data_IF_004457337309
#
_entry.id   IF_004457337309
#
_cell.length_a   1.000
_cell.length_b   1.000
_cell.length_c   1.000
_cell.angle_alpha   90.00
_cell.angle_beta   90.00
_cell.angle_gamma   90.00
#
_symmetry.space_group_name_H-M   'P 1'
#
loop_
_entity.id
_entity.type
_entity.pdbx_description
1 polymer ?
#
# COMPACT_ATOMS: atom_id res chain seq x y z
N UNK A 1 -21.92 7.50 -7.03
CA UNK A 1 -20.20 6.52 -6.96
C UNK A 1 -19.38 7.59 -7.44
N UNK A 2 -18.20 8.39 -6.85
CA UNK A 2 -16.85 8.67 -7.59
C UNK A 2 -16.74 7.54 -8.34
N UNK A 3 -16.22 7.87 -9.66
CA UNK A 3 -15.29 6.99 -10.49
C UNK A 3 -14.22 6.95 -9.96
N UNK A 4 -13.99 6.15 -10.02
CA UNK A 4 -12.33 5.78 -9.25
C UNK A 4 -11.80 5.82 -10.51
N UNK A 5 -10.27 5.58 -10.49
CA UNK A 5 -9.15 6.09 -11.11
C UNK A 5 -8.02 5.19 -10.54
N UNK A 6 -7.60 4.66 -11.57
CA UNK A 6 -5.51 4.14 -11.51
C UNK A 6 -5.10 4.32 -12.31
N UNK A 7 -3.51 4.90 -12.34
CA UNK A 7 -2.76 5.22 -13.17
C UNK A 7 -1.55 4.01 -13.05
N UNK A 8 -1.67 3.23 -14.11
CA UNK A 8 -0.15 2.19 -13.99
C UNK A 8 1.25 2.97 -14.77
N UNK A 9 2.00 3.21 -14.35
CA UNK A 9 3.28 3.87 -14.37
C UNK A 9 3.72 2.21 -15.05
N UNK A 10 4.07 1.73 -16.17
CA UNK A 10 5.46 1.09 -16.53
C UNK A 10 6.53 1.21 -17.37
N UNK A 11 7.46 0.29 -16.27
CA UNK A 11 8.87 0.88 -17.05
C UNK A 11 9.27 0.29 -18.43
N UNK A 12 10.25 0.67 -19.15
CA UNK A 12 10.60 0.25 -20.34
C UNK A 12 12.00 0.64 -20.48
N UNK A 13 12.34 1.04 -19.03
CA UNK A 13 14.30 0.79 -19.08
C UNK A 13 14.62 -0.38 -19.77
N UNK A 14 16.04 -0.37 -19.87
CA UNK A 14 17.24 -1.55 -20.16
C UNK A 14 17.07 -2.99 -19.41
N UNK A 15 17.18 -2.96 -18.64
CA UNK A 15 16.96 -3.52 -16.80
C UNK A 15 15.40 -4.65 -17.38
N UNK A 16 14.44 -4.04 -17.92
CA UNK A 16 13.36 -4.35 -18.57
C UNK A 16 13.16 -5.40 -19.75
N UNK A 17 14.30 -5.40 -20.00
CA UNK A 17 14.95 -6.31 -21.63
C UNK A 17 15.28 -7.70 -21.12
N UNK A 18 14.53 -8.46 -20.70
CA UNK A 18 14.26 -10.34 -20.17
C UNK A 18 13.18 -10.78 -21.18
N UNK A 19 13.28 -12.08 -20.94
CA UNK A 19 12.67 -12.98 -21.29
C UNK A 19 11.52 -12.99 -20.78
N UNK A 20 11.28 -12.51 -19.65
CA UNK A 20 9.66 -12.51 -19.02
C UNK A 20 9.12 -11.36 -19.03
N UNK A 21 8.98 -9.91 -19.85
CA UNK A 21 9.07 -8.90 -20.24
C UNK A 21 7.81 -9.24 -21.10
N UNK A 22 7.35 -10.15 -21.94
CA UNK A 22 5.93 -10.23 -22.86
C UNK A 22 5.05 -10.74 -21.85
N UNK A 23 5.24 -11.70 -21.04
CA UNK A 23 4.39 -12.25 -19.58
C UNK A 23 4.07 -11.16 -18.72
N UNK A 24 5.30 -10.23 -18.54
CA UNK A 24 4.96 -9.09 -17.79
C UNK A 24 3.77 -7.83 -18.06
N UNK A 25 3.63 -7.92 -19.38
CA UNK A 25 3.53 -6.54 -20.06
C UNK A 25 1.31 -7.77 -19.96
N UNK A 26 1.09 -8.97 -20.66
CA UNK A 26 0.34 -9.55 -20.31
C UNK A 26 -0.79 -9.83 -19.12
N UNK A 27 -0.15 -9.66 -17.94
CA UNK A 27 -0.55 -9.63 -16.84
C UNK A 27 -0.98 -7.89 -16.84
N UNK A 28 -0.24 -7.12 -16.09
CA UNK A 28 -0.63 -5.58 -16.72
C UNK A 28 -1.92 -5.50 -17.64
N UNK A 29 -1.68 -5.50 -18.65
CA UNK A 29 -3.49 -5.57 -19.39
C UNK A 29 -4.30 -6.33 -18.87
N UNK A 30 -4.57 -7.66 -17.99
CA UNK A 30 -5.28 -8.37 -17.86
C UNK A 30 -5.65 -7.61 -16.28
N UNK A 31 -4.59 -7.13 -15.55
CA UNK A 31 -5.07 -6.24 -14.13
C UNK A 31 -6.07 -5.49 -14.79
N UNK A 32 -5.64 -4.73 -15.78
CA UNK A 32 -6.17 -3.04 -15.87
C UNK A 32 -7.72 -3.27 -16.59
N UNK A 33 -7.62 -4.63 -17.48
CA UNK A 33 -8.82 -5.18 -18.06
C UNK A 33 -9.79 -5.57 -16.94
N UNK A 34 -9.34 -5.95 -15.60
CA UNK A 34 -10.13 -6.72 -14.77
C UNK A 34 -11.05 -5.22 -13.90
N UNK A 35 -9.94 -4.03 -13.75
CA UNK A 35 -9.94 -3.15 -13.13
C UNK A 35 -11.46 -2.45 -13.88
N UNK A 36 -11.22 -1.85 -15.10
CA UNK A 36 -12.25 -1.40 -16.11
C UNK A 36 -13.55 -2.10 -16.05
N UNK A 37 -13.28 -3.53 -16.07
CA UNK A 37 -15.05 -4.20 -15.67
C UNK A 37 -15.73 -4.23 -14.83
N UNK A 38 -14.92 -3.47 -13.72
CA UNK A 38 -15.41 -2.85 -12.37
C UNK A 38 -15.91 -1.86 -12.87
N UNK A 39 -15.74 -0.56 -13.54
CA UNK A 39 -16.36 0.54 -13.58
C UNK A 39 -15.02 1.79 -13.36
N UNK A 40 -13.58 0.98 -13.01
CA UNK A 40 -12.72 2.16 -12.88
C UNK A 40 -12.12 2.29 -13.97
N UNK A 41 -11.44 3.49 -13.82
CA UNK A 41 -10.59 4.18 -14.92
C UNK A 41 -9.02 4.03 -14.73
N UNK A 42 -9.11 3.51 -16.14
CA UNK A 42 -7.51 2.70 -16.06
C UNK A 42 -6.43 3.53 -16.90
N UNK A 43 -5.59 3.99 -16.88
CA UNK A 43 -4.53 4.50 -17.69
C UNK A 43 -3.02 4.39 -17.87
N UNK A 44 -2.58 4.24 -18.59
CA UNK A 44 -0.82 3.87 -18.42
C UNK A 44 -0.02 4.74 -18.65
N UNK A 45 1.38 5.47 -18.17
CA UNK A 45 1.86 6.29 -18.26
C UNK A 45 3.26 5.61 -18.06
N UNK A 46 3.94 5.15 -19.28
CA UNK A 46 4.90 4.77 -19.84
C UNK A 46 6.03 5.58 -19.36
N UNK A 47 7.63 4.60 -18.92
CA UNK A 47 9.25 5.77 -18.60
C UNK A 47 10.32 4.40 -18.57
N UNK A 48 11.35 5.51 -18.72
CA UNK A 48 12.36 5.04 -19.31
C UNK A 48 12.92 6.01 -19.42
N UNK A 49 14.07 5.85 -21.13
CA UNK A 49 14.67 7.20 -21.86
C UNK A 49 14.00 7.84 -22.67
N UNK A 50 14.71 8.58 -23.65
CA UNK A 50 13.49 9.81 -24.53
C UNK A 50 12.91 8.65 -25.93
N UNK A 51 13.17 7.15 -26.01
CA UNK A 51 12.41 6.72 -26.73
C UNK A 51 11.21 6.06 -26.57
N UNK A 52 11.01 6.60 -25.00
CA UNK A 52 9.91 6.25 -23.89
C UNK A 52 8.90 7.19 -24.44
N UNK A 53 9.50 8.54 -24.28
CA UNK A 53 8.79 9.76 -24.50
C UNK A 53 8.58 10.33 -25.40
N UNK A 54 8.83 9.79 -26.71
CA UNK A 54 8.42 9.77 -27.81
C UNK A 54 6.74 8.87 -28.13
N UNK A 55 7.03 7.76 -27.40
CA UNK A 55 5.67 7.09 -27.71
C UNK A 55 4.50 7.48 -26.83
N UNK A 56 5.05 8.80 -26.00
CA UNK A 56 4.08 9.41 -25.76
C UNK A 56 3.55 10.55 -26.25
N UNK A 57 4.57 11.35 -26.56
CA UNK A 57 4.72 12.56 -27.99
C UNK A 57 3.32 12.10 -29.05
N UNK A 58 3.63 10.56 -29.70
CA UNK A 58 2.55 10.68 -30.69
C UNK A 58 1.78 10.36 -30.33
N UNK A 59 1.06 10.32 -28.90
CA UNK A 59 -0.24 10.41 -27.65
C UNK A 59 -0.49 12.11 -27.66
N UNK A 60 0.59 12.98 -28.04
CA UNK A 60 -0.22 14.40 -27.55
C UNK A 60 0.60 14.62 -26.10
N UNK A 61 1.18 13.75 -25.38
CA UNK A 61 1.88 13.90 -24.17
C UNK A 61 1.25 13.63 -22.96
N UNK A 62 -0.27 13.20 -23.83
CA UNK A 62 -1.17 12.13 -22.37
C UNK A 62 -1.25 10.95 -21.89
N UNK A 63 -1.69 10.51 -20.74
CA UNK A 63 -1.86 8.86 -20.80
C UNK A 63 -2.15 8.12 -21.23
N UNK A 64 -2.21 7.13 -21.72
CA UNK A 64 -2.27 6.24 -22.25
C UNK A 64 -3.64 5.36 -22.53
N UNK A 65 -4.82 4.70 -23.10
CA UNK A 65 -6.25 4.32 -22.66
C UNK A 65 -5.52 2.88 -22.24
N UNK A 66 -6.00 1.70 -21.56
CA UNK A 66 -5.76 0.60 -21.81
C UNK A 66 -5.75 0.17 -22.67
N UNK A 67 -6.51 0.60 -24.10
CA UNK A 67 -6.76 -0.21 -25.37
C UNK A 67 -5.37 0.42 -25.88
N UNK A 68 -5.34 1.41 -26.40
CA UNK A 68 -3.71 1.86 -26.44
C UNK A 68 -2.40 1.13 -26.52
N UNK A 69 -2.51 0.43 -24.73
CA UNK A 69 -1.21 0.37 -24.06
C UNK A 69 -1.51 -1.09 -24.66
N UNK A 70 -2.74 -1.64 -24.79
CA UNK A 70 -2.75 -3.90 -25.20
C UNK A 70 -2.52 -3.90 -26.47
N UNK A 71 -2.29 -2.87 -27.55
CA UNK A 71 -2.54 -2.99 -28.67
C UNK A 71 -0.95 -2.14 -29.06
N UNK A 72 -0.03 -1.62 -27.99
CA UNK A 72 1.16 -1.30 -28.23
C UNK A 72 2.43 -2.30 -28.61
N UNK A 73 3.16 -1.91 -29.42
CA UNK A 73 4.23 -2.53 -29.67
C UNK A 73 5.42 -2.30 -28.71
N UNK A 74 5.74 -2.47 -27.52
CA UNK A 74 6.51 -1.94 -26.31
C UNK A 74 7.86 -2.62 -26.28
N UNK A 75 8.84 -2.64 -26.72
CA UNK A 75 10.09 -2.84 -26.21
C UNK A 75 11.07 -2.01 -25.11
N UNK A 76 11.64 -2.43 -24.15
CA UNK A 76 12.50 -2.46 -23.30
C UNK A 76 13.61 -1.86 -24.38
N UNK A 77 14.21 -0.68 -24.67
CA UNK A 77 14.83 -0.20 -25.79
C UNK A 77 15.97 0.31 -24.39
N UNK A 78 17.84 0.02 -25.37
CA UNK A 78 18.90 0.61 -24.24
C UNK A 78 18.37 2.20 -23.82
N UNK A 79 18.40 1.88 -22.60
CA UNK A 79 18.41 3.06 -21.07
C UNK A 79 17.98 3.20 -19.99
N UNK A 80 17.86 4.37 -19.37
CA UNK A 80 18.14 4.44 -17.92
C UNK A 80 16.78 4.70 -17.41
N UNK A 81 15.60 4.35 -16.32
CA UNK A 81 15.13 4.08 -15.75
C UNK A 81 14.30 5.48 -14.69
N UNK A 82 14.34 6.63 -16.05
CA UNK A 82 13.80 7.76 -15.50
C UNK A 82 11.97 8.44 -15.28
N UNK A 83 11.67 8.01 -14.25
CA UNK A 83 10.51 8.16 -13.87
C UNK A 83 9.86 9.45 -13.60
N UNK A 84 10.43 10.52 -13.52
CA UNK A 84 9.76 11.74 -13.40
C UNK A 84 8.98 12.42 -14.57
N UNK A 85 9.40 11.79 -16.12
CA UNK A 85 8.62 12.52 -17.08
C UNK A 85 7.44 11.46 -16.91
N UNK A 86 6.95 10.54 -16.56
CA UNK A 86 5.60 9.83 -16.88
C UNK A 86 5.05 10.46 -15.52
N UNK A 87 5.95 11.07 -14.22
CA UNK A 87 5.38 11.18 -13.05
C UNK A 87 4.45 12.80 -13.46
N UNK A 88 5.25 13.66 -14.43
CA UNK A 88 4.82 14.96 -14.85
C UNK A 88 3.49 14.91 -15.76
N UNK A 89 3.16 13.97 -16.78
CA UNK A 89 2.05 13.65 -16.85
C UNK A 89 1.19 13.56 -15.92
N UNK A 90 1.21 12.76 -15.40
CA UNK A 90 0.15 12.46 -14.43
C UNK A 90 -0.31 13.95 -13.51
N UNK A 91 0.43 14.91 -13.54
CA UNK A 91 0.07 15.87 -13.11
C UNK A 91 -1.25 17.05 -13.65
N UNK A 92 -1.58 16.16 -14.76
CA UNK A 92 -2.41 16.65 -15.56
C UNK A 92 -4.18 16.21 -15.38
N UNK A 93 -3.40 15.32 -14.59
CA UNK A 93 -4.57 14.37 -14.36
C UNK A 93 -5.68 14.92 -13.04
N UNK A 94 -6.65 15.58 -13.66
CA UNK A 94 -7.55 16.14 -12.29
C UNK A 94 -8.23 15.39 -11.59
N UNK A 95 -8.57 14.14 -11.87
CA UNK A 95 -9.45 13.08 -10.81
C UNK A 95 -8.13 12.22 -9.85
N UNK A 96 -8.92 12.22 -8.43
CA UNK A 96 -8.85 11.43 -7.82
C UNK A 96 -7.69 9.63 -8.13
N UNK A 97 -6.59 9.68 -7.68
CA UNK A 97 -6.79 7.93 -8.63
C UNK A 97 -5.22 7.74 -7.66
N UNK A 98 -5.41 5.65 -7.97
CA UNK A 98 -4.51 5.36 -7.14
C UNK A 98 -3.29 5.21 -8.57
N UNK A 99 -2.21 5.15 -7.77
CA UNK A 99 -0.45 4.63 -8.89
C UNK A 99 -0.16 3.38 -8.32
N UNK A 100 0.07 2.20 -9.89
CA UNK A 100 0.79 1.09 -9.69
C UNK A 100 1.63 1.70 -10.59
N UNK A 101 3.38 1.06 -9.48
CA UNK A 101 4.28 1.81 -10.82
C UNK A 101 4.72 0.37 -10.57
N UNK A 102 5.54 -0.43 -11.95
CA UNK A 102 6.01 -1.43 -11.88
C UNK A 102 7.35 -1.20 -12.75
N UNK A 103 8.27 -1.62 -11.94
CA UNK A 103 9.81 -1.45 -12.19
C UNK A 103 10.92 -2.06 -11.50
N UNK A 104 12.00 -2.70 -12.08
CA UNK A 104 12.80 -3.47 -11.57
C UNK A 104 14.00 -3.35 -10.79
N UNK A 105 14.40 -1.63 -11.10
CA UNK A 105 15.38 -1.04 -10.62
C UNK A 105 15.39 0.53 -10.33
N UNK A 106 16.75 0.91 -9.87
CA UNK A 106 16.90 2.26 -8.94
C UNK A 106 16.69 3.47 -10.00
N UNK A 107 15.73 4.08 -9.85
CA UNK A 107 15.02 5.22 -10.47
C UNK A 107 16.67 6.25 -10.75
N UNK A 108 16.83 6.50 -11.53
CA UNK A 108 18.12 7.06 -12.35
C UNK A 108 18.19 8.84 -12.12
N UNK A 109 17.00 9.01 -12.27
CA UNK A 109 16.58 10.24 -12.27
C UNK A 109 16.46 10.86 -10.62
N UNK A 110 16.92 12.17 -10.11
CA UNK A 110 16.47 12.34 -8.64
C UNK A 110 14.73 12.23 -8.44
N UNK A 111 14.34 11.83 -8.14
CA UNK A 111 13.25 11.08 -7.49
C UNK A 111 12.52 11.57 -6.45
N UNK A 112 14.11 11.88 -5.47
CA UNK A 112 13.76 12.96 -4.47
C UNK A 112 12.88 14.16 -4.20
N UNK A 113 12.39 14.08 -4.94
CA UNK A 113 11.43 15.31 -5.26
C UNK A 113 9.92 15.17 -5.80
N UNK A 114 9.57 13.97 -5.82
CA UNK A 114 8.47 13.61 -7.03
C UNK A 114 7.58 13.65 -5.87
N UNK A 115 6.93 15.17 -5.45
CA UNK A 115 5.69 15.38 -4.78
C UNK A 115 4.56 14.36 -5.53
N UNK A 116 3.96 13.74 -5.11
CA UNK A 116 2.71 13.03 -5.93
C UNK A 116 1.48 13.93 -5.61
N UNK A 117 0.87 14.21 -6.74
CA UNK A 117 0.29 15.60 -6.18
C UNK A 117 -1.17 15.69 -5.11
N UNK A 118 -2.18 16.31 -4.76
CA UNK A 118 -3.01 15.76 -3.87
C UNK A 118 -3.97 15.42 -4.24
N UNK A 119 -3.79 14.53 -5.93
CA UNK A 119 -4.83 13.63 -6.09
C UNK A 119 -4.92 12.17 -5.92
N UNK A 120 -3.09 11.46 -5.59
CA UNK A 120 -2.94 10.58 -5.31
C UNK A 120 -3.03 9.68 -3.99
N UNK A 121 -3.98 8.84 -4.12
CA UNK A 121 -4.75 8.46 -2.87
C UNK A 121 -4.10 7.30 -2.60
N UNK A 122 -3.24 6.13 -2.84
CA UNK A 122 -2.21 5.30 -2.85
C UNK A 122 -1.16 4.74 -3.71
N UNK A 123 0.11 4.78 -3.63
CA UNK A 123 1.33 4.19 -4.75
C UNK A 123 1.77 2.90 -4.08
N UNK A 124 0.83 1.92 -5.18
CA UNK A 124 1.86 0.19 -5.26
C UNK A 124 3.26 0.45 -6.36
N UNK A 125 3.87 -0.04 -5.57
CA UNK A 125 5.29 -0.46 -6.43
C UNK A 125 5.51 -2.40 -6.32
N UNK A 126 5.31 -2.13 -7.59
CA UNK A 126 5.12 -3.82 -7.82
C UNK A 126 6.61 -4.17 -8.55
N UNK A 127 7.35 -5.24 -7.50
CA UNK A 127 8.54 -5.60 -8.47
C UNK A 127 8.63 -6.57 -9.61
N UNK A 128 9.01 -6.65 -10.65
CA UNK A 128 8.87 -7.67 -11.70
C UNK A 128 9.75 -8.90 -11.20
N UNK A 129 9.32 -10.37 -11.83
CA UNK A 129 9.59 -11.73 -11.44
C UNK A 129 11.39 -11.80 -11.10
N UNK A 130 11.73 -10.47 -12.29
CA UNK A 130 13.15 -10.97 -12.06
C UNK A 130 13.99 -10.05 -11.04
N UNK A 131 13.63 -8.97 -10.65
CA UNK A 131 13.73 -7.72 -9.70
C UNK A 131 14.73 -8.51 -8.02
N UNK A 132 15.46 -7.91 -7.58
CA UNK A 132 15.88 -7.98 -6.56
C UNK A 132 14.99 -8.44 -5.00
N UNK A 133 15.49 -9.28 -4.03
CA UNK A 133 14.79 -9.42 -3.36
C UNK A 133 14.57 -8.02 -2.46
N UNK A 134 13.43 -7.36 -1.49
CA UNK A 134 13.35 -6.36 -1.10
C UNK A 134 13.69 -5.43 -1.91
N UNK A 135 13.11 -5.00 -3.34
CA UNK A 135 13.37 -3.99 -3.84
C UNK A 135 12.28 -3.47 -3.43
N UNK A 136 11.20 -3.82 -3.69
CA UNK A 136 10.23 -3.17 -3.12
C UNK A 136 9.74 -2.19 -2.21
N UNK A 137 10.57 -2.86 -0.89
CA UNK A 137 10.69 -1.76 0.41
C UNK A 137 11.22 -0.75 0.45
N UNK A 138 12.53 -1.19 -0.64
CA UNK A 138 13.19 0.13 -0.64
C UNK A 138 12.85 1.61 -1.48
N UNK A 139 12.14 0.85 -2.52
CA UNK A 139 11.29 1.68 -3.13
C UNK A 139 10.29 2.26 -2.75
N UNK A 140 9.29 1.72 -2.28
CA UNK A 140 8.55 2.09 -0.81
C UNK A 140 8.57 3.23 -0.02
N UNK A 141 9.87 2.98 0.27
CA UNK A 141 10.73 3.83 1.05
C UNK A 141 11.01 4.94 1.08
N UNK A 142 11.70 5.17 0.04
CA UNK A 142 12.72 6.15 -0.76
C UNK A 142 11.24 7.12 -1.55
N UNK A 143 9.98 6.44 -2.00
CA UNK A 143 8.80 7.22 -2.19
C UNK A 143 8.33 7.59 -1.20
N UNK A 144 7.88 7.11 0.23
CA UNK A 144 7.66 7.90 1.34
C UNK A 144 8.23 8.82 1.25
N UNK A 145 9.31 8.83 1.86
CA UNK A 145 9.96 9.70 2.04
C UNK A 145 10.05 11.11 1.43
N UNK A 146 9.79 11.11 0.22
CA UNK A 146 10.03 12.01 -0.75
C UNK A 146 8.74 12.83 -1.14
N UNK A 147 7.50 12.89 -0.69
CA UNK A 147 5.90 13.18 -0.68
C UNK A 147 5.36 13.14 0.46
N UNK A 148 4.03 13.92 0.69
CA UNK A 148 3.08 14.37 1.59
C UNK A 148 2.84 13.30 2.46
N UNK A 149 3.00 13.03 3.66
CA UNK A 149 2.82 12.25 4.46
C UNK A 149 1.73 11.11 4.49
N UNK A 150 0.60 12.01 3.78
CA UNK A 150 -0.58 11.29 3.80
C UNK A 150 -1.40 10.03 2.51
N UNK A 151 -0.02 9.73 1.86
CA UNK A 151 -0.32 9.19 0.60
C UNK A 151 0.45 7.75 1.27
N UNK A 152 -0.34 6.11 1.41
CA UNK A 152 -0.17 5.41 1.32
C UNK A 152 1.01 4.58 0.55
N UNK A 153 2.27 4.01 0.80
CA UNK A 153 2.95 3.50 0.15
C UNK A 153 3.35 1.82 -0.34
N UNK A 154 2.98 0.72 -0.43
CA UNK A 154 2.94 -0.66 -0.73
C UNK A 154 3.84 -0.99 -1.82
N UNK A 155 5.21 -1.75 -1.43
CA UNK A 155 5.73 -2.46 -2.29
C UNK A 155 4.93 -4.37 -2.15
N UNK A 156 4.75 -4.48 -3.20
CA UNK A 156 4.45 -6.04 -3.90
C UNK A 156 5.74 -6.74 -4.24
N UNK A 157 6.11 -7.70 -3.51
CA UNK A 157 7.37 -8.19 -3.87
C UNK A 157 7.18 -9.00 -4.84
N UNK A 158 8.58 -9.87 -5.96
CA UNK A 158 8.21 -10.23 -7.31
C UNK A 158 7.42 -11.87 -7.13
N UNK A 159 7.61 -12.31 -5.70
CA UNK A 159 7.05 -13.89 -5.42
C UNK A 159 5.58 -13.65 -5.17
N UNK A 160 5.08 -12.67 -5.24
CA UNK A 160 3.34 -12.18 -4.70
C UNK A 160 3.22 -11.87 -6.55
N UNK A 161 4.06 -11.57 -7.80
CA UNK A 161 3.42 -10.98 -9.08
C UNK A 161 2.33 -12.06 -9.11
N UNK A 162 2.22 -13.03 -9.41
CA UNK A 162 0.92 -13.85 -9.99
C UNK A 162 -0.09 -13.70 -9.16
N UNK A 163 -0.12 -13.04 -8.47
CA UNK A 163 -1.30 -12.79 -6.95
C UNK A 163 -1.93 -11.25 -7.05
N UNK A 164 -1.11 -10.24 -7.92
CA UNK A 164 -1.09 -8.94 -8.29
C UNK A 164 -2.42 -8.87 -8.09
N UNK A 165 -3.13 -9.03 -8.99
CA UNK A 165 -4.50 -8.60 -9.39
C UNK A 165 -5.14 -9.03 -8.13
N UNK A 166 -5.38 -9.69 -7.37
CA UNK A 166 -5.89 -10.08 -6.09
C UNK A 166 -5.43 -9.26 -4.92
N UNK A 167 -4.42 -9.02 -4.62
CA UNK A 167 -3.24 -7.92 -4.23
C UNK A 167 -3.94 -6.66 -3.87
N UNK A 168 -3.67 -6.15 -5.40
CA UNK A 168 -4.02 -5.05 -6.02
C UNK A 168 -5.89 -4.52 -5.52
N UNK A 169 -6.43 -5.65 -5.93
CA UNK A 169 -8.13 -5.47 -5.56
C UNK A 169 -7.95 -5.40 -4.22
N UNK A 170 -8.01 -6.49 -3.30
CA UNK A 170 -8.13 -6.74 -2.22
C UNK A 170 -7.56 -5.02 -1.03
N UNK A 171 -6.86 -4.67 -1.67
CA UNK A 171 -5.91 -3.30 -0.88
C UNK A 171 -6.74 -1.98 -1.28
N UNK A 172 -7.36 -1.63 -2.46
CA UNK A 172 -8.32 -1.24 -3.02
C UNK A 172 -9.70 -1.13 -2.55
N UNK A 173 -9.83 -2.08 -2.07
CA UNK A 173 -11.36 -1.80 -2.13
C UNK A 173 -11.68 -2.10 0.10
N UNK A 174 -9.90 -2.78 0.57
CA UNK A 174 -9.77 -2.26 1.91
C UNK A 174 -10.01 -0.61 2.22
N UNK A 175 -9.50 -0.08 1.40
CA UNK A 175 -9.02 1.58 1.38
C UNK A 175 -10.18 2.45 1.17
N UNK A 176 -11.09 2.13 0.78
CA UNK A 176 -12.86 2.26 0.10
C UNK A 176 -13.58 2.27 1.88
N UNK A 177 -13.14 1.64 2.51
CA UNK A 177 -13.74 1.62 3.68
C UNK A 177 -13.05 2.57 4.84
N UNK A 178 -11.76 2.78 4.98
CA UNK A 178 -11.02 3.61 5.39
C UNK A 178 -10.91 5.20 4.89
N UNK A 179 -11.77 5.36 4.19
CA UNK A 179 -11.41 6.52 3.19
C UNK A 179 -11.51 7.87 3.84
N UNK A 180 -11.94 7.94 5.29
CA UNK A 180 -12.11 9.10 6.07
C UNK A 180 -11.00 9.05 6.82
N UNK A 181 -10.06 8.28 6.85
CA UNK A 181 -8.33 8.75 7.82
C UNK A 181 -7.85 8.71 6.88
N UNK A 182 -6.56 9.74 7.19
CA UNK A 182 -5.98 11.00 6.81
C UNK A 182 -4.71 10.93 7.49
N UNK A 183 -3.47 10.44 6.81
CA UNK A 183 -1.87 10.28 7.17
C UNK A 183 -2.01 8.50 7.26
N UNK A 184 -0.55 8.01 6.94
CA UNK A 184 -0.47 6.29 6.99
C UNK A 184 1.20 6.55 7.39
N UNK A 185 1.28 5.74 8.81
CA UNK A 185 2.42 5.26 8.54
C UNK A 185 2.66 3.68 9.27
N UNK A 186 4.11 3.70 8.74
CA UNK A 186 4.20 1.87 8.56
C UNK A 186 5.17 1.93 9.93
N UNK A 187 4.48 0.45 10.44
CA UNK A 187 5.21 -0.04 11.90
C UNK A 187 5.11 -1.62 11.50
N UNK A 188 6.35 -2.07 11.64
CA UNK A 188 7.21 -3.18 10.68
C UNK A 188 7.02 -3.26 9.13
N UNK A 189 5.86 -4.38 9.38
CA UNK A 189 5.84 -4.66 7.60
C UNK A 189 4.23 -3.89 7.46
N UNK A 190 3.11 -3.75 8.41
CA UNK A 190 1.53 -2.79 8.52
C UNK A 190 1.81 -1.60 7.98
N UNK A 191 1.39 -0.98 7.10
CA UNK A 191 0.44 0.02 7.15
C UNK A 191 -0.94 0.37 6.73
N UNK A 192 -0.80 1.20 7.88
CA UNK A 192 -2.26 1.70 8.46
C UNK A 192 -2.04 3.07 8.79
N UNK A 193 -3.64 3.85 8.60
CA UNK A 193 -3.43 5.05 9.01
C UNK A 193 -2.92 6.14 10.29
N UNK A 194 -2.17 6.97 10.30
CA UNK A 194 -1.58 7.24 11.25
C UNK A 194 -2.43 7.91 12.56
N UNK A 195 -3.29 8.05 12.40
CA UNK A 195 -4.56 8.98 12.75
C UNK A 195 -5.30 7.73 13.49
N UNK A 196 -5.06 6.67 13.38
CA UNK A 196 -5.57 5.17 14.34
C UNK A 196 -4.54 5.20 15.31
N UNK A 197 -3.48 5.37 15.35
CA UNK A 197 -2.38 5.58 16.76
C UNK A 197 -3.39 6.30 18.13
N UNK A 198 -4.01 6.95 17.60
CA UNK A 198 -5.06 7.60 18.60
C UNK A 198 -5.94 7.30 19.27
N UNK A 199 -6.49 6.86 20.36
CA UNK A 199 -7.51 5.83 20.87
C UNK A 199 -8.38 6.49 20.80
N UNK A 200 -9.30 7.57 20.35
CA UNK A 200 -10.45 8.36 20.31
C UNK A 200 -10.52 8.04 18.62
N UNK A 201 -9.45 8.00 17.74
CA UNK A 201 -9.86 8.31 16.49
C UNK A 201 -10.07 6.29 15.91
N UNK A 202 -9.59 5.23 16.65
CA UNK A 202 -8.96 4.14 16.72
C UNK A 202 -10.72 3.42 17.33
N UNK A 203 -11.10 3.94 18.20
CA UNK A 203 -12.68 3.99 18.45
C UNK A 203 -14.02 4.34 17.33
N UNK A 204 -13.67 5.51 16.89
CA UNK A 204 -14.44 6.27 15.95
C UNK A 204 -14.49 5.71 14.79
N UNK A 205 -13.26 4.63 14.31
CA UNK A 205 -13.37 3.72 12.87
C UNK A 205 -13.60 2.29 13.43
N UNK A 206 -13.51 1.66 14.91
CA UNK A 206 -14.24 1.03 15.19
C UNK A 206 -15.59 0.80 14.95
N UNK A 207 -16.02 1.58 15.77
CA UNK A 207 -17.86 1.77 15.52
C UNK A 207 -17.95 2.13 13.60
N UNK A 208 -17.80 2.79 13.09
CA UNK A 208 -17.67 2.78 12.01
C UNK A 208 -17.64 1.62 11.18
N UNK A 209 -16.54 0.89 10.89
CA UNK A 209 -16.95 -0.30 10.75
C UNK A 209 -17.62 -1.74 11.22
N UNK A 210 -17.85 -1.42 12.60
CA UNK A 210 -19.29 -2.39 13.33
C UNK A 210 -20.35 -1.93 12.23
N UNK A 211 -20.43 -0.35 12.06
CA UNK A 211 -21.88 0.01 11.46
C UNK A 211 -22.43 -0.59 10.69
N UNK A 212 -20.99 -0.93 9.77
CA UNK A 212 -21.54 -1.43 7.83
C UNK A 212 -20.91 -2.94 8.14
N UNK A 213 -21.20 -3.78 9.04
CA UNK A 213 -21.47 -4.97 9.03
C UNK A 213 -20.41 -5.99 9.46
N UNK A 214 -20.46 -7.10 9.00
CA UNK A 214 -19.45 -8.24 10.20
C UNK A 214 -18.12 -8.19 9.09
N UNK A 215 -18.49 -8.22 7.70
CA UNK A 215 -17.19 -8.30 6.91
C UNK A 215 -16.27 -7.59 7.08
N UNK A 216 -16.69 -6.09 7.29
CA UNK A 216 -15.78 -4.48 7.25
C UNK A 216 -15.12 -5.50 8.38
N UNK A 217 -15.87 -5.07 9.69
CA UNK A 217 -15.35 -5.64 10.84
C UNK A 217 -14.19 -6.90 11.08
N UNK A 218 -14.40 -7.85 10.12
CA UNK A 218 -13.24 -8.70 10.01
C UNK A 218 -12.24 -7.84 9.52
N UNK A 219 -11.94 -7.70 8.75
CA UNK A 219 -10.98 -6.47 8.07
C UNK A 219 -10.08 -5.78 8.62
N UNK A 220 -10.96 -4.94 9.29
CA UNK A 220 -10.39 -4.07 10.59
C UNK A 220 -9.68 -4.63 11.50
N UNK A 221 -10.10 -5.78 12.12
CA UNK A 221 -9.83 -6.71 13.15
C UNK A 221 -8.58 -7.44 13.01
N UNK A 222 -8.40 -8.12 11.35
CA UNK A 222 -7.43 -8.39 10.57
C UNK A 222 -6.44 -7.71 11.22
N UNK A 223 -6.64 -5.91 10.89
CA UNK A 223 -5.51 -5.27 10.71
C UNK A 223 -4.50 -4.91 11.90
N UNK A 224 -5.71 -4.96 12.81
CA UNK A 224 -5.38 -4.47 14.38
C UNK A 224 -4.39 -5.69 14.82
N UNK A 225 -5.25 -7.26 14.72
CA UNK A 225 -4.23 -7.76 15.72
C UNK A 225 -3.08 -8.21 14.39
N UNK A 226 -2.47 -8.00 13.21
CA UNK A 226 -1.36 -7.68 12.99
C UNK A 226 -0.58 -6.83 13.16
N UNK A 227 -0.85 -5.36 13.67
CA UNK A 227 -0.01 -4.46 14.47
C UNK A 227 0.67 -5.02 15.75
N UNK A 228 -0.34 -5.89 16.52
CA UNK A 228 -0.39 -6.25 17.92
C UNK A 228 0.97 -7.44 18.02
N UNK A 229 0.54 -8.13 16.93
CA UNK A 229 1.09 -9.50 16.78
C UNK A 229 2.77 -9.01 16.11
N UNK A 230 2.99 -8.39 15.63
CA UNK A 230 4.76 -7.23 15.02
C UNK A 230 4.79 -6.67 16.50
N UNK A 231 3.98 -5.97 17.39
CA UNK A 231 4.56 -5.77 18.68
C UNK A 231 5.34 -6.85 19.72
N UNK A 232 4.01 -8.24 19.73
CA UNK A 232 4.45 -9.35 20.69
C UNK A 232 6.03 -10.02 19.92
N UNK A 233 6.20 -10.14 18.89
CA UNK A 233 7.18 -10.63 18.23
C UNK A 233 8.50 -9.68 18.26
N UNK A 234 8.41 -8.32 18.43
CA UNK A 234 9.82 -7.50 18.76
C UNK A 234 9.97 -7.24 20.13
N UNK A 235 9.10 -7.29 20.96
CA UNK A 235 9.13 -7.62 22.08
C UNK A 235 9.76 -8.98 22.75
N UNK A 236 9.13 -9.99 22.09
CA UNK A 236 10.05 -10.87 22.62
C UNK A 236 11.51 -11.26 22.50
N UNK A 237 12.01 -10.20 21.52
CA UNK A 237 12.94 -10.36 21.03
C UNK A 237 14.08 -9.28 21.86
N UNK A 238 13.44 -8.31 22.62
CA UNK A 238 14.48 -6.93 23.07
C UNK A 238 12.58 -5.82 23.68
N UNK A 239 12.50 -6.66 25.00
CA UNK A 239 11.54 -5.99 25.62
C UNK A 239 11.87 -4.44 26.45
N UNK A 240 12.78 -4.51 26.41
CA UNK A 240 13.34 -3.48 26.95
C UNK A 240 13.16 -1.85 26.16
N UNK A 241 13.75 -2.31 25.29
CA UNK A 241 14.22 -1.49 23.62
C UNK A 241 12.98 -1.08 23.37
N UNK A 242 11.71 -2.33 22.94
CA UNK A 242 10.42 -2.25 23.07
C UNK A 242 9.77 -1.15 24.12
N UNK A 243 9.18 -0.96 25.09
CA UNK A 243 9.23 -0.07 25.78
C UNK A 243 9.10 1.45 26.38
N UNK A 244 10.57 1.56 25.71
CA UNK A 244 10.99 3.06 25.58
C UNK A 244 10.80 3.07 23.83
N UNK A 245 10.46 2.72 23.17
CA UNK A 245 9.69 2.68 21.98
C UNK A 245 8.48 4.07 21.55
N UNK A 246 8.46 4.74 21.41
CA UNK A 246 7.03 5.34 20.91
C UNK A 246 6.09 4.58 20.57
N UNK A 247 6.41 3.84 19.05
CA UNK A 247 5.35 3.16 18.14
C UNK A 247 4.97 2.16 19.47
N UNK A 248 5.56 1.53 20.38
CA UNK A 248 4.99 0.58 21.29
C UNK A 248 3.97 1.40 22.15
N UNK A 249 4.52 2.86 22.77
CA UNK A 249 3.44 3.46 23.89
C UNK A 249 2.48 3.73 23.36
N UNK A 250 2.53 4.18 21.82
CA UNK A 250 1.09 4.44 21.51
C UNK A 250 0.33 2.77 21.14
N UNK A 251 0.80 1.92 20.67
CA UNK A 251 0.16 0.92 20.31
C UNK A 251 -0.49 0.33 21.86
N UNK A 252 0.37 0.35 22.38
CA UNK A 252 0.00 -0.07 24.14
C UNK A 252 -1.05 0.70 24.57
N UNK A 253 -1.68 1.81 24.16
CA UNK A 253 -2.59 2.98 24.59
C UNK A 253 -3.55 2.59 23.91
N UNK A 254 -3.78 1.56 22.93
CA UNK A 254 -4.75 1.02 22.36
C UNK A 254 -5.47 -0.07 23.61
N UNK A 255 -4.70 -0.41 23.69
CA UNK A 255 -5.27 -1.97 24.29
C UNK A 255 -6.35 -2.13 25.01
N UNK A 256 -6.15 -1.36 26.08
CA UNK A 256 -7.29 -1.33 27.32
C UNK A 256 -8.54 -0.38 26.34
N UNK A 257 -8.63 0.39 25.37
CA UNK A 257 -10.26 1.30 24.85
C UNK A 257 -10.41 0.00 23.70
N UNK A 258 -9.20 -0.53 23.03
CA UNK A 258 -9.63 -1.83 22.15
C UNK A 258 -10.38 -3.28 23.05
N UNK A 259 -9.96 -3.56 24.21
CA UNK A 259 -10.82 -4.67 25.02
C UNK A 259 -12.03 -3.75 25.25
N UNK A 260 -12.28 -3.03 25.76
CA UNK A 260 -13.91 -2.46 26.63
C UNK A 260 -14.47 -2.08 25.31
N UNK A 261 -14.10 -1.62 23.99
CA UNK A 261 -15.15 -1.99 22.75
C UNK A 261 -15.35 -3.49 22.56
N UNK A 262 -14.43 -4.03 22.39
CA UNK A 262 -14.58 -5.60 21.85
C UNK A 262 -15.49 -6.29 22.68
N UNK A 263 -15.30 -6.25 24.27
CA UNK A 263 -16.34 -6.49 24.81
C UNK A 263 -17.36 -6.03 24.68
N UNK A 264 -17.65 -4.97 24.25
CA UNK A 264 -19.54 -4.78 24.47
C UNK A 264 -20.09 -5.20 22.98
N UNK A 265 -19.25 -6.15 22.15
CA UNK A 265 -19.74 -6.17 20.78
C UNK A 265 -19.42 -8.00 20.88
N UNK A 266 -18.69 -8.66 22.11
CA UNK A 266 -18.54 -10.15 21.93
C UNK A 266 -19.60 -11.09 21.47
N UNK A 267 -20.63 -10.74 21.96
CA UNK A 267 -22.24 -11.80 21.67
C UNK A 267 -22.66 -11.55 20.04
N UNK A 268 -22.49 -10.62 19.36
CA UNK A 268 -22.63 -10.19 18.41
C UNK A 268 -21.83 -9.84 17.34
N UNK A 269 -20.69 -10.51 17.28
CA UNK A 269 -19.66 -10.47 16.63
C UNK A 269 -18.41 -11.08 16.72
N UNK A 270 -18.28 -12.21 16.02
CA UNK A 270 -17.46 -13.02 15.76
C UNK A 270 -15.93 -12.34 15.91
N UNK A 271 -15.65 -11.48 15.70
CA UNK A 271 -14.47 -10.85 14.57
C UNK A 271 -14.22 -9.91 16.38
N UNK A 272 -15.05 -9.22 16.87
CA UNK A 272 -14.73 -8.95 18.01
C UNK A 272 -14.69 -9.68 19.14
N UNK A 273 -15.16 -10.67 19.08
CA UNK A 273 -14.78 -12.41 19.98
C UNK A 273 -12.88 -12.66 19.72
N UNK A 274 -12.46 -12.28 18.65
CA UNK A 274 -10.96 -12.49 18.50
C UNK A 274 -10.23 -11.77 18.95
N UNK A 275 -10.50 -10.16 18.93
CA UNK A 275 -9.71 -9.07 18.68
C UNK A 275 -9.62 -9.22 20.86
N UNK A 276 -10.71 -9.23 21.31
CA UNK A 276 -10.73 -9.31 22.68
C UNK A 276 -9.74 -10.39 22.98
N UNK A 277 -9.95 -11.63 22.78
CA UNK A 277 -9.19 -12.87 23.20
C UNK A 277 -7.86 -12.61 23.28
N UNK A 278 -7.46 -12.30 22.02
CA UNK A 278 -6.09 -12.09 22.10
C UNK A 278 -5.46 -10.53 22.74
N UNK A 279 -6.15 -9.25 22.66
CA UNK A 279 -5.86 -8.34 23.16
C UNK A 279 -5.66 -8.34 25.08
N UNK A 280 -6.55 -9.27 25.60
CA UNK A 280 -6.74 -9.59 26.77
C UNK A 280 -5.10 -10.49 27.13
N UNK A 281 -4.80 -11.88 26.22
CA UNK A 281 -3.79 -12.58 26.66
C UNK A 281 -2.77 -11.67 26.46
N UNK A 282 -2.43 -10.51 24.91
CA UNK A 282 -1.04 -9.83 25.28
C UNK A 282 -0.96 -8.70 26.71
N UNK A 283 -2.01 -8.52 26.80
CA UNK A 283 -1.79 -7.48 28.50
C UNK A 283 -1.86 -8.10 29.55
N UNK A 284 -1.96 -9.59 29.91
CA UNK A 284 -1.51 -10.57 30.61
C UNK A 284 -0.04 -10.84 30.99
N UNK A 285 0.83 -11.20 28.84
CA UNK A 285 1.69 -11.64 28.89
C UNK A 285 2.75 -10.55 28.98
N UNK A 286 2.38 -9.09 28.74
CA UNK A 286 3.19 -7.65 28.44
C UNK A 286 3.52 -7.49 29.89
N UNK A 287 2.12 -7.49 31.11
CA UNK A 287 2.18 -7.43 32.70
C UNK A 287 3.00 -8.53 32.94
N UNK A 288 3.50 -9.77 32.57
CA UNK A 288 3.98 -10.37 33.46
C UNK A 288 5.60 -10.30 32.98
N UNK A 289 6.39 -9.63 31.63
CA UNK A 289 7.52 -9.40 31.76
C UNK A 289 7.55 -7.98 31.87
N UNK A 290 7.09 -7.19 32.46
CA UNK A 290 7.32 -5.78 32.63
C UNK A 290 7.39 -5.82 34.24
N UNK A 291 6.79 -6.81 35.33
CA UNK A 291 7.09 -7.33 36.40
C UNK A 291 8.59 -7.99 36.84
N UNK A 292 8.84 -8.59 35.31
CA UNK A 292 10.59 -9.35 35.65
C UNK A 292 11.50 -8.00 35.63
N UNK A 293 11.38 -6.79 35.14
CA UNK A 293 11.92 -5.84 34.34
C UNK A 293 11.91 -5.08 35.69
N UNK A 294 11.33 -5.12 35.96
CA UNK A 294 11.15 -4.01 37.82
C UNK A 294 11.40 -4.31 39.11
N UNK A 295 12.27 -5.67 39.08
CA UNK A 295 13.12 -6.56 39.94
C UNK A 295 14.11 -6.31 39.84
#
# INVERSE_FOLDING_TARGET
MEKRAVIIHFDLSASMDVAGFNPLVKTIIDLGTKLQNRGTRVHVSLFGDREQEAIHANFGGRLLTMNEFANGNYRPDGGSTKFRPSFERTKQFLTPYDAIIVSDGDFTDKTAKLAFQDQCRTVFFVAPPWSSLGVEVKHAKAIASSVYANVPYIGIASEKYPQLATIVEEFLNEQQFFVRLLGYTTIGGYTIPSNLLAPTRMLETFNCCHEQGEKQMQVFIKKILGLFRYLEETAKLNFERCIRGDEFRNLMSLVTPLIKISQSHLETNSACQQLYGYLTKILDNFGQEYQKFCI
#
